data_IF_076515483833
#
_entry.id   IF_076515483833
#
_cell.length_a   1.000
_cell.length_b   1.000
_cell.length_c   1.000
_cell.angle_alpha   90.00
_cell.angle_beta   90.00
_cell.angle_gamma   90.00
#
_symmetry.space_group_name_H-M   'P 1'
#
loop_
_entity.id
_entity.type
_entity.pdbx_description
1 polymer ?
#
# COMPACT_ATOMS: atom_id res chain seq x y z
N UNK A 1 -29.40 21.63 3.50
CA UNK A 1 -28.61 21.03 4.00
C UNK A 1 -28.63 19.76 4.29
N UNK A 2 -27.67 18.51 4.03
CA UNK A 2 -28.43 17.09 4.13
C UNK A 2 -27.71 16.76 5.60
N UNK A 3 -28.80 16.53 6.32
CA UNK A 3 -28.16 15.51 7.76
C UNK A 3 -27.73 14.60 7.28
N UNK A 4 -26.15 14.19 7.84
CA UNK A 4 -25.63 12.81 7.78
C UNK A 4 -26.23 12.57 9.24
N UNK A 5 -26.36 11.83 9.54
CA UNK A 5 -26.46 10.86 11.07
C UNK A 5 -24.87 9.94 10.71
N UNK A 6 -23.87 10.51 11.44
CA UNK A 6 -23.01 9.47 11.74
C UNK A 6 -22.65 8.54 13.02
N UNK A 7 -22.49 7.58 12.86
CA UNK A 7 -22.30 6.39 14.10
C UNK A 7 -21.64 7.17 15.53
N UNK A 8 -22.47 6.62 16.27
CA UNK A 8 -21.63 7.65 17.90
C UNK A 8 -20.01 7.13 17.69
N UNK A 9 -19.99 5.76 17.91
CA UNK A 9 -18.81 4.88 18.29
C UNK A 9 -18.00 5.36 17.15
N UNK A 10 -18.12 5.66 16.24
CA UNK A 10 -17.09 6.71 15.23
C UNK A 10 -16.82 8.16 16.01
N UNK A 11 -17.87 8.58 16.08
CA UNK A 11 -17.46 10.34 16.64
C UNK A 11 -16.83 9.92 17.87
N UNK A 12 -16.86 9.15 18.98
CA UNK A 12 -16.20 8.47 20.11
C UNK A 12 -14.59 8.86 20.01
N UNK A 13 -14.71 7.40 18.94
CA UNK A 13 -13.45 7.12 18.58
C UNK A 13 -12.63 8.27 18.19
N UNK A 14 -12.87 9.58 17.10
CA UNK A 14 -12.40 10.43 16.83
C UNK A 14 -11.79 11.18 18.22
N UNK A 15 -13.22 11.69 18.87
CA UNK A 15 -12.69 12.45 19.88
C UNK A 15 -11.70 12.10 21.12
N UNK A 16 -11.69 10.66 21.38
CA UNK A 16 -10.44 10.07 22.07
C UNK A 16 -9.50 9.91 21.37
N UNK A 17 -8.73 10.23 20.09
CA UNK A 17 -7.90 9.95 19.54
C UNK A 17 -7.72 8.12 19.64
N UNK A 18 -9.02 7.61 19.20
CA UNK A 18 -8.72 6.47 19.62
C UNK A 18 -8.99 5.61 17.87
N UNK A 19 -9.11 6.61 16.99
CA UNK A 19 -9.42 6.40 15.42
C UNK A 19 -8.17 5.81 14.43
N UNK A 20 -7.76 4.57 13.56
CA UNK A 20 -6.98 4.53 12.99
C UNK A 20 -8.12 4.46 11.48
N UNK A 21 -7.30 5.21 10.46
CA UNK A 21 -7.98 5.16 8.81
C UNK A 21 -7.10 4.13 8.42
N UNK A 22 -7.74 2.96 8.05
CA UNK A 22 -6.93 1.98 6.90
C UNK A 22 -6.95 2.19 5.58
N UNK A 23 -6.17 2.48 5.12
CA UNK A 23 -6.06 3.01 3.53
C UNK A 23 -6.25 2.08 2.48
N UNK A 24 -7.10 1.56 1.52
CA UNK A 24 -6.41 1.03 0.25
C UNK A 24 -6.28 1.53 -1.24
N UNK A 25 -6.01 1.05 -2.21
CA UNK A 25 -5.56 1.16 -3.06
C UNK A 25 -6.63 2.27 -4.11
N UNK A 26 -8.14 2.37 -3.31
CA UNK A 26 -8.93 2.94 -3.97
C UNK A 26 -8.66 4.33 -3.54
N UNK A 27 -8.00 4.98 -2.41
CA UNK A 27 -7.71 6.34 -2.56
C UNK A 27 -6.64 7.12 -3.26
N UNK A 28 -5.48 6.18 -3.74
CA UNK A 28 -4.14 6.68 -4.65
C UNK A 28 -5.04 6.53 -6.30
N UNK A 29 -6.66 5.85 -6.70
CA UNK A 29 -6.76 5.00 -7.55
C UNK A 29 -6.91 6.42 -8.65
N UNK A 30 -7.64 7.75 -8.53
CA UNK A 30 -7.00 8.67 -9.44
C UNK A 30 -5.51 9.45 -9.71
N UNK A 31 -5.04 9.02 -8.99
CA UNK A 31 -3.29 9.77 -9.17
C UNK A 31 -3.09 9.20 -10.02
N UNK A 32 -1.95 10.14 -10.64
CA UNK A 32 -1.01 9.84 -11.36
C UNK A 32 0.46 9.70 -11.28
N UNK A 33 0.65 8.92 -12.26
CA UNK A 33 2.21 8.59 -11.88
C UNK A 33 2.93 10.10 -12.86
N UNK A 34 4.72 9.57 -12.90
CA UNK A 34 5.14 10.68 -13.81
C UNK A 34 5.03 10.36 -14.93
N UNK A 35 4.35 9.65 -15.72
CA UNK A 35 4.38 8.98 -17.23
C UNK A 35 3.06 9.40 -17.20
N UNK A 36 2.23 10.50 -16.25
CA UNK A 36 0.70 10.71 -16.63
C UNK A 36 -0.50 9.52 -16.45
N UNK A 37 -0.08 8.31 -16.39
CA UNK A 37 -0.94 7.38 -16.20
C UNK A 37 -1.56 7.39 -14.64
N UNK A 38 -2.94 7.14 -15.24
CA UNK A 38 -3.18 6.73 -13.65
C UNK A 38 -3.45 5.25 -12.60
N UNK A 39 -2.97 5.12 -11.47
CA UNK A 39 -2.57 4.15 -10.95
C UNK A 39 -3.34 3.13 -10.49
N UNK A 40 -5.18 3.50 -10.52
CA UNK A 40 -5.68 2.20 -10.51
C UNK A 40 -5.75 1.47 -9.52
N UNK A 41 -6.30 0.39 -9.37
CA UNK A 41 -6.15 -0.95 -8.49
C UNK A 41 -4.72 -2.01 -8.41
N UNK A 42 -5.36 -2.79 -7.94
CA UNK A 42 -4.20 -3.97 -7.98
C UNK A 42 -3.67 -4.49 -9.22
N UNK A 43 -5.11 -5.03 -10.05
CA UNK A 43 -4.95 -5.53 -11.72
C UNK A 43 -4.03 -4.06 -12.62
N UNK A 44 -4.29 -2.95 -12.32
CA UNK A 44 -3.99 -1.99 -12.91
C UNK A 44 -2.20 -2.14 -12.85
N UNK A 45 -1.64 -2.35 -11.86
CA UNK A 45 -0.46 -2.53 -11.29
C UNK A 45 -0.09 -3.75 -12.01
N UNK A 46 -0.82 -4.72 -11.82
CA UNK A 46 0.00 -6.19 -12.45
C UNK A 46 0.11 -5.80 -14.22
N UNK A 47 -1.00 -5.58 -14.67
CA UNK A 47 -0.96 -4.66 -16.38
C UNK A 47 0.40 -4.02 -16.27
N UNK A 48 0.78 -2.84 -15.39
CA UNK A 48 1.42 -2.26 -16.21
C UNK A 48 3.09 -2.84 -15.54
N UNK A 49 3.20 -3.87 -14.49
CA UNK A 49 4.46 -4.27 -14.76
C UNK A 49 4.75 -5.45 -16.16
N UNK A 50 3.83 -6.26 -16.36
CA UNK A 50 3.55 -6.62 -17.56
C UNK A 50 3.99 -5.69 -19.03
N UNK A 51 4.00 -5.03 -18.70
CA UNK A 51 3.61 -3.66 -20.17
C UNK A 51 4.97 -3.60 -20.11
N UNK A 52 5.88 -3.08 -18.85
CA UNK A 52 7.11 -2.37 -18.10
C UNK A 52 8.33 -3.91 -18.56
N UNK A 53 7.67 -4.74 -18.35
CA UNK A 53 9.05 -6.01 -18.69
C UNK A 53 9.15 -6.61 -20.40
N UNK A 54 7.88 -6.34 -20.75
CA UNK A 54 7.89 -6.38 -22.42
C UNK A 54 8.85 -5.36 -23.17
N UNK A 55 8.70 -4.48 -22.28
CA UNK A 55 9.38 -2.77 -22.92
C UNK A 55 10.71 -2.99 -22.30
N UNK A 56 11.14 -3.51 -21.69
CA UNK A 56 12.66 -3.79 -21.23
C UNK A 56 13.37 -5.22 -22.10
N UNK A 57 12.22 -5.98 -22.84
CA UNK A 57 12.43 -6.92 -23.82
C UNK A 57 12.15 -8.51 -23.24
N UNK A 58 11.49 -8.47 -22.15
CA UNK A 58 11.05 -10.02 -21.80
C UNK A 58 10.36 -10.61 -22.68
N UNK A 59 10.26 -11.84 -23.16
CA UNK A 59 9.51 -12.32 -24.11
C UNK A 59 8.60 -12.96 -22.97
N UNK A 60 7.41 -12.22 -22.62
CA UNK A 60 6.21 -12.23 -21.59
C UNK A 60 4.63 -11.68 -22.55
N UNK A 61 5.05 -12.20 -23.27
CA UNK A 61 3.75 -11.47 -24.35
C UNK A 61 2.38 -12.32 -24.52
N UNK A 62 2.53 -14.06 -24.01
CA UNK A 62 1.91 -15.01 -23.54
C UNK A 62 1.31 -14.27 -22.14
N UNK A 63 1.73 -14.03 -20.87
CA UNK A 63 1.48 -13.12 -19.79
C UNK A 63 0.29 -12.27 -20.13
N UNK A 64 0.70 -11.42 -20.67
CA UNK A 64 0.11 -9.83 -20.92
C UNK A 64 -0.68 -10.76 -21.49
N UNK A 65 -1.44 -11.40 -22.37
CA UNK A 65 -2.60 -11.54 -23.41
C UNK A 65 -3.59 -12.37 -21.94
N UNK A 66 -2.73 -13.48 -21.04
CA UNK A 66 -3.62 -13.79 -20.25
C UNK A 66 -3.97 -12.95 -19.47
N UNK A 67 -3.18 -11.67 -18.73
CA UNK A 67 -4.03 -11.21 -17.73
C UNK A 67 -4.58 -9.76 -18.25
N UNK A 68 -4.83 -9.18 -19.78
CA UNK A 68 -5.88 -8.73 -20.23
C UNK A 68 -7.17 -9.22 -20.64
N UNK A 69 -6.80 -11.06 -20.86
CA UNK A 69 -8.30 -11.11 -21.29
C UNK A 69 -8.87 -11.92 -19.65
N UNK A 70 -8.41 -11.43 -18.39
CA UNK A 70 -8.74 -11.61 -17.07
C UNK A 70 -8.86 -13.00 -16.75
N UNK A 71 -7.86 -14.02 -17.32
CA UNK A 71 -8.33 -15.39 -17.55
C UNK A 71 -7.22 -15.78 -16.15
N UNK A 72 -6.43 -15.01 -15.24
CA UNK A 72 -6.06 -15.11 -14.29
C UNK A 72 -6.24 -14.01 -13.27
N UNK A 73 -6.03 -14.03 -12.02
CA UNK A 73 -6.23 -13.40 -10.76
C UNK A 73 -4.80 -12.63 -11.11
N UNK A 74 -4.80 -11.68 -10.76
CA UNK A 74 -3.28 -10.79 -10.41
C UNK A 74 -2.40 -11.63 -9.78
N UNK A 75 -2.33 -11.88 -8.62
CA UNK A 75 -1.28 -12.61 -7.67
C UNK A 75 -0.81 -14.31 -8.36
N UNK A 76 -2.16 -14.89 -9.48
CA UNK A 76 -1.58 -15.52 -10.44
C UNK A 76 -0.36 -15.56 -11.34
N UNK A 77 -0.58 -14.58 -12.04
CA UNK A 77 0.24 -13.85 -12.50
C UNK A 77 1.54 -13.34 -12.21
N UNK A 78 1.33 -12.64 -11.15
CA UNK A 78 2.99 -12.70 -10.21
C UNK A 78 3.71 -13.62 -10.17
N UNK A 79 3.03 -14.95 -9.58
CA UNK A 79 3.62 -16.29 -9.41
C UNK A 79 4.10 -16.59 -10.33
N UNK A 80 3.88 -16.54 -11.89
CA UNK A 80 4.45 -17.06 -13.12
C UNK A 80 5.41 -16.49 -13.47
N UNK A 81 5.29 -14.37 -13.24
CA UNK A 81 6.42 -14.06 -13.27
C UNK A 81 7.82 -14.22 -12.39
N UNK A 82 7.30 -14.63 -11.20
CA UNK A 82 8.25 -14.99 -10.19
C UNK A 82 8.94 -16.33 -9.87
N UNK A 83 8.55 -17.22 -11.01
CA UNK A 83 8.86 -18.13 -11.02
C UNK A 83 9.68 -18.16 -12.71
N UNK A 84 9.58 -17.69 -13.59
CA UNK A 84 10.64 -17.23 -14.86
C UNK A 84 11.90 -16.89 -14.15
N UNK A 85 12.81 -17.39 -14.15
CA UNK A 85 14.34 -17.54 -14.05
C UNK A 85 15.19 -16.19 -14.89
N UNK A 86 14.45 -15.65 -15.96
CA UNK A 86 15.30 -14.97 -16.60
C UNK A 86 14.58 -13.69 -16.28
N UNK A 87 13.44 -13.33 -15.00
CA UNK A 87 13.49 -11.69 -14.91
C UNK A 87 13.69 -11.72 -13.17
N UNK A 88 14.51 -11.15 -13.07
CA UNK A 88 14.69 -10.84 -11.51
C UNK A 88 13.73 -10.00 -10.82
N UNK A 89 13.98 -10.24 -9.41
CA UNK A 89 13.26 -9.85 -8.54
C UNK A 89 13.66 -7.98 -8.91
N UNK A 90 14.73 -7.67 -9.00
CA UNK A 90 15.05 -6.42 -9.26
C UNK A 90 14.64 -5.96 -10.10
N UNK A 91 14.36 -6.32 -11.22
CA UNK A 91 13.69 -5.60 -12.92
C UNK A 91 12.36 -5.72 -12.29
N UNK A 92 11.50 -6.18 -11.21
CA UNK A 92 10.18 -6.45 -10.72
C UNK A 92 10.60 -5.15 -10.07
N UNK A 93 10.68 -5.09 -9.03
CA UNK A 93 10.75 -3.75 -7.76
C UNK A 93 11.06 -2.43 -8.57
N UNK A 94 11.79 -2.59 -9.57
CA UNK A 94 12.08 -1.58 -10.42
C UNK A 94 11.20 -0.68 -11.36
N UNK A 95 10.52 -1.79 -11.92
CA UNK A 95 8.95 -1.65 -12.87
C UNK A 95 7.63 -1.37 -11.68
N UNK A 96 7.55 -1.75 -10.34
CA UNK A 96 6.72 -1.45 -9.14
C UNK A 96 6.78 -0.11 -9.19
N UNK A 97 8.40 0.61 -8.85
CA UNK A 97 8.52 1.82 -8.64
C UNK A 97 8.61 3.31 -9.56
N UNK A 98 8.78 2.68 -10.61
CA UNK A 98 8.75 3.08 -11.57
C UNK A 98 7.37 3.78 -12.03
N UNK A 99 6.29 2.74 -11.89
CA UNK A 99 4.96 2.98 -12.08
C UNK A 99 4.06 3.67 -10.80
N UNK A 100 4.28 3.86 -9.82
CA UNK A 100 3.96 4.17 -8.58
C UNK A 100 4.66 5.84 -7.99
N UNK A 101 5.66 6.15 -8.95
CA UNK A 101 6.40 7.21 -8.69
C UNK A 101 5.25 8.63 -9.49
N UNK A 102 5.29 9.17 -8.29
CA UNK A 102 3.99 9.91 -8.34
C UNK A 102 4.47 11.43 -9.17
N UNK A 103 3.56 11.59 -10.14
CA UNK A 103 3.53 13.11 -11.39
C UNK A 103 3.65 14.18 -9.97
N UNK A 104 4.35 15.51 -10.04
CA UNK A 104 4.06 16.84 -9.68
C UNK A 104 2.96 17.29 -9.16
N UNK A 105 1.70 17.42 -9.84
CA UNK A 105 0.62 17.61 -10.16
C UNK A 105 -0.58 17.47 -9.75
N UNK A 106 -0.17 16.17 -8.48
CA UNK A 106 -1.27 15.59 -8.14
C UNK A 106 -2.31 16.15 -7.30
N UNK A 107 -3.65 16.05 -6.64
CA UNK A 107 -4.43 16.21 -5.96
C UNK A 107 -4.66 15.65 -4.81
N UNK A 108 -3.91 16.14 -3.22
CA UNK A 108 -3.65 15.30 -2.45
C UNK A 108 -4.82 15.89 -1.61
N UNK A 109 -5.87 16.20 -1.90
CA UNK A 109 -6.52 17.16 -0.95
C UNK A 109 -7.94 15.98 0.21
N UNK A 110 -7.77 15.00 -0.38
CA UNK A 110 -8.40 13.56 0.08
C UNK A 110 -7.70 13.04 1.32
N UNK A 111 -6.39 12.89 1.37
CA UNK A 111 -5.47 12.83 2.01
C UNK A 111 -5.32 13.30 3.28
N UNK A 112 -5.07 15.09 2.56
CA UNK A 112 -5.16 15.92 3.86
C UNK A 112 -6.35 16.17 4.84
N UNK A 113 -7.59 15.53 4.05
CA UNK A 113 -8.60 15.65 4.95
C UNK A 113 -9.14 14.42 5.51
N UNK A 114 -8.60 13.32 5.32
CA UNK A 114 -8.36 12.15 6.09
C UNK A 114 -8.01 12.27 7.17
N UNK A 115 -6.74 12.87 6.99
CA UNK A 115 -5.61 13.61 7.94
C UNK A 115 -6.05 14.40 9.25
N UNK A 116 -7.23 15.05 8.97
CA UNK A 116 -7.87 16.47 9.96
C UNK A 116 -8.77 15.50 10.25
N UNK A 117 -9.23 14.04 10.21
CA UNK A 117 -9.63 12.83 11.26
C UNK A 117 -9.08 12.32 11.62
N UNK A 118 -8.21 11.77 11.59
CA UNK A 118 -6.58 11.05 12.34
C UNK A 118 -5.89 10.92 11.83
N UNK A 119 -4.36 11.16 12.41
CA UNK A 119 -3.14 11.48 11.75
C UNK A 119 -2.21 10.16 12.17
N UNK A 120 -3.38 8.90 12.25
CA UNK A 120 -2.92 7.71 12.54
C UNK A 120 -3.55 6.90 11.05
N UNK A 121 -2.92 6.43 9.94
CA UNK A 121 -3.17 5.38 9.04
C UNK A 121 -2.62 4.24 9.06
N UNK A 122 -3.25 3.34 8.42
CA UNK A 122 -2.41 2.17 7.97
C UNK A 122 -2.63 2.17 6.56
N UNK A 123 -2.15 1.78 5.80
CA UNK A 123 -2.32 1.47 4.07
C UNK A 123 -0.99 -0.04 3.92
N UNK A 124 -1.78 -0.02 2.35
CA UNK A 124 -1.07 -1.12 1.59
C UNK A 124 -0.59 -0.48 0.50
N UNK A 125 -0.61 0.63 0.23
CA UNK A 125 -0.40 1.31 -1.16
C UNK A 125 1.22 1.60 -1.11
N UNK A 126 1.37 1.44 -1.63
CA UNK A 126 3.17 1.49 -1.91
C UNK A 126 3.49 3.10 -2.28
N UNK A 127 2.30 3.68 -2.79
CA UNK A 127 2.66 5.24 -3.19
C UNK A 127 3.13 6.47 -2.26
N UNK A 128 3.54 7.44 -2.64
CA UNK A 128 4.04 8.49 -1.04
C UNK A 128 2.96 9.34 -0.94
N UNK A 129 1.22 9.34 -1.48
CA UNK A 129 0.05 10.31 -1.08
C UNK A 129 0.11 10.97 -0.18
N UNK A 130 0.20 10.04 0.75
CA UNK A 130 0.11 10.19 2.56
C UNK A 130 1.82 11.33 2.87
N UNK A 131 3.00 10.65 2.73
CA UNK A 131 3.64 11.79 3.10
C UNK A 131 3.59 13.00 2.04
N UNK A 132 3.64 12.73 0.97
CA UNK A 132 3.05 14.58 0.11
C UNK A 132 1.81 15.03 1.22
N UNK A 133 1.43 14.64 1.74
CA UNK A 133 -0.13 15.00 2.45
C UNK A 133 0.22 15.83 3.29
N UNK A 134 1.05 15.23 4.43
CA UNK A 134 2.07 15.27 5.98
C UNK A 134 3.49 14.84 5.99
N UNK A 135 4.33 15.65 5.58
CA UNK A 135 5.47 15.91 5.53
C UNK A 135 6.66 14.96 6.33
N UNK A 136 5.74 14.82 7.81
CA UNK A 136 6.19 14.36 9.02
C UNK A 136 6.00 12.59 8.52
N UNK A 137 5.44 12.40 7.83
CA UNK A 137 5.29 11.08 7.43
C UNK A 137 6.49 10.31 6.85
N UNK A 138 7.38 11.52 6.47
CA UNK A 138 8.93 10.97 5.82
C UNK A 138 9.80 10.11 6.44
N UNK A 139 9.27 10.72 7.72
CA UNK A 139 10.45 10.35 9.43
C UNK A 139 9.41 8.89 10.31
N UNK A 140 8.53 9.10 9.72
CA UNK A 140 7.34 8.43 10.58
C UNK A 140 7.08 7.22 10.14
N UNK A 141 7.33 6.54 9.19
CA UNK A 141 6.54 5.31 8.71
C UNK A 141 6.91 4.47 8.79
N UNK A 142 6.37 3.46 9.25
CA UNK A 142 6.18 2.03 9.52
C UNK A 142 6.38 1.17 8.41
N UNK A 143 7.57 0.39 8.48
CA UNK A 143 7.75 -1.00 7.26
C UNK A 143 8.42 -1.75 7.82
N UNK A 144 8.36 -3.10 7.18
CA UNK A 144 9.26 -4.33 6.98
C UNK A 144 10.93 -3.89 7.41
N UNK A 145 11.25 -3.88 8.34
CA UNK A 145 12.81 -3.90 9.06
C UNK A 145 12.80 -2.54 9.14
N UNK A 146 11.86 -1.22 9.42
CA UNK A 146 11.83 -0.19 10.67
C UNK A 146 10.82 -0.26 11.43
N UNK A 147 10.66 -1.60 11.90
CA UNK A 147 9.89 -1.46 13.36
C UNK A 147 10.94 -0.65 14.79
N UNK A 148 11.82 -0.27 14.50
CA UNK A 148 12.22 0.57 15.43
C UNK A 148 11.53 1.84 15.87
N UNK A 149 10.92 2.60 14.65
CA UNK A 149 10.00 3.68 14.32
C UNK A 149 8.92 3.52 15.56
N UNK A 150 7.97 2.11 15.80
CA UNK A 150 7.35 1.87 17.03
C UNK A 150 7.69 2.57 18.65
N UNK A 151 9.04 3.02 18.70
CA UNK A 151 9.25 3.44 19.66
C UNK A 151 9.04 4.96 20.25
N UNK A 152 8.69 5.52 18.80
CA UNK A 152 7.85 6.63 18.96
C UNK A 152 6.84 7.19 18.87
N UNK A 153 6.09 6.22 19.04
CA UNK A 153 4.73 6.08 18.67
C UNK A 153 4.05 6.20 19.96
N UNK A 154 4.63 6.13 21.40
CA UNK A 154 4.20 6.76 22.79
C UNK A 154 3.87 7.95 22.87
N UNK A 155 4.27 8.50 22.09
CA UNK A 155 4.28 10.16 21.88
C UNK A 155 3.45 10.74 21.42
N UNK A 156 2.11 11.46 22.74
CA UNK A 156 1.09 12.01 22.35
C UNK A 156 1.10 12.70 21.19
N UNK A 157 0.25 12.76 20.31
CA UNK A 157 0.29 13.88 18.92
C UNK A 157 1.03 13.68 17.77
N UNK A 158 1.79 12.18 17.98
CA UNK A 158 2.52 11.74 16.87
C UNK A 158 1.82 11.14 15.66
N UNK A 159 1.91 11.61 14.35
CA UNK A 159 1.31 11.04 13.22
C UNK A 159 2.38 10.18 12.87
N UNK A 160 1.57 8.85 12.59
CA UNK A 160 1.80 7.34 12.06
C UNK A 160 1.16 7.21 11.09
N UNK A 161 2.15 6.47 10.47
CA UNK A 161 1.93 5.70 8.87
C UNK A 161 2.43 4.73 9.09
N UNK A 162 1.41 3.57 8.72
CA UNK A 162 1.82 1.89 8.79
C UNK A 162 1.61 1.87 7.61
N UNK A 163 2.69 1.19 6.63
CA UNK A 163 2.68 0.71 5.35
C UNK A 163 3.01 -0.68 5.06
N UNK A 164 1.78 -1.45 5.17
CA UNK A 164 1.89 -3.10 5.38
C UNK A 164 3.11 -3.87 4.27
N UNK A 165 2.55 -3.13 3.59
CA UNK A 165 3.33 -4.02 1.64
C UNK A 165 4.50 -3.15 1.37
N UNK A 166 5.25 -2.49 2.54
CA UNK A 166 6.23 -1.34 2.34
C UNK A 166 5.95 -0.20 1.11
N UNK A 167 6.82 0.77 0.64
CA UNK A 167 6.99 1.73 0.25
C UNK A 167 8.21 1.90 -0.78
N UNK A 168 7.83 2.39 -2.14
CA UNK A 168 8.47 2.56 -3.28
C UNK A 168 10.42 3.11 -2.89
N UNK A 169 10.38 3.62 -1.96
CA UNK A 169 11.28 4.35 -1.34
C UNK A 169 12.25 3.04 -1.08
N UNK A 170 12.23 1.66 -0.63
CA UNK A 170 12.67 1.01 -0.11
C UNK A 170 12.22 -0.21 -0.70
N UNK A 171 12.29 -0.36 -2.22
CA UNK A 171 12.17 -1.43 -2.97
C UNK A 171 12.34 -2.88 -2.57
N UNK A 172 13.14 -3.04 -2.09
CA UNK A 172 13.77 -3.95 -1.20
C UNK A 172 12.98 -4.75 -0.23
N UNK A 173 12.47 -4.26 0.83
CA UNK A 173 11.44 -4.40 1.83
C UNK A 173 9.88 -4.23 1.25
N UNK A 174 9.92 -4.06 -0.02
CA UNK A 174 8.10 -4.10 -0.87
C UNK A 174 7.60 -5.76 -0.51
N UNK A 175 6.27 -5.62 -0.56
CA UNK A 175 5.32 -7.19 -0.60
C UNK A 175 5.04 -7.25 -1.87
N UNK A 176 5.40 -7.45 -2.71
CA UNK A 176 5.00 -7.50 -4.32
C UNK A 176 4.30 -9.20 -4.63
N UNK A 177 5.71 -9.93 -4.33
CA UNK A 177 5.40 -11.26 -4.93
C UNK A 177 4.86 -12.28 -4.11
N UNK A 178 4.41 -13.70 -4.92
CA UNK A 178 3.97 -14.59 -3.56
C UNK A 178 4.96 -14.99 -2.34
N UNK A 179 6.43 -14.90 -2.64
CA UNK A 179 6.82 -14.83 -1.98
C UNK A 179 7.26 -14.31 -0.71
N UNK A 180 6.96 -12.68 -1.25
CA UNK A 180 6.93 -11.76 0.02
C UNK A 180 5.60 -12.08 1.02
N UNK A 181 4.48 -12.42 0.25
CA UNK A 181 3.07 -12.46 1.19
C UNK A 181 3.46 -13.99 2.16
N UNK A 182 4.08 -15.00 1.51
CA UNK A 182 4.71 -15.73 2.40
C UNK A 182 5.88 -15.66 3.36
N UNK A 183 6.65 -14.65 3.11
CA UNK A 183 7.26 -14.24 4.19
C UNK A 183 6.48 -13.56 5.32
N UNK A 184 5.83 -12.71 4.70
CA UNK A 184 5.21 -11.76 5.51
C UNK A 184 4.08 -12.62 6.66
N UNK A 185 3.65 -13.28 5.95
CA UNK A 185 2.35 -14.02 6.59
C UNK A 185 2.57 -14.85 7.30
N UNK A 186 3.48 -16.02 6.33
CA UNK A 186 3.63 -17.83 7.11
C UNK A 186 4.77 -17.99 7.99
N UNK A 187 5.65 -17.35 7.12
CA UNK A 187 7.09 -17.81 7.70
C UNK A 187 7.64 -16.88 8.86
N UNK A 188 8.33 -17.33 10.13
CA UNK A 188 8.64 -16.99 11.05
C UNK A 188 9.49 -16.17 11.31
N UNK A 189 10.12 -15.18 10.00
CA UNK A 189 11.27 -14.23 10.58
C UNK A 189 10.63 -13.81 11.62
N UNK A 190 11.78 -12.67 12.27
CA UNK A 190 11.70 -12.16 13.79
C UNK A 190 10.98 -10.61 13.27
N UNK A 191 10.87 -10.04 12.08
CA UNK A 191 10.70 -8.62 11.30
C UNK A 191 9.42 -8.55 11.89
N UNK A 192 8.63 -9.71 10.31
CA UNK A 192 7.66 -10.23 10.33
C UNK A 192 6.88 -10.33 11.38
N UNK A 193 7.09 -10.74 12.14
CA UNK A 193 6.46 -11.53 13.64
C UNK A 193 6.19 -10.37 14.12
N UNK A 194 6.99 -9.43 14.27
CA UNK A 194 7.10 -8.35 15.40
C UNK A 194 6.02 -6.73 14.47
N UNK A 195 6.16 -7.02 13.35
CA UNK A 195 5.20 -6.01 12.11
C UNK A 195 3.82 -6.51 12.83
N UNK A 196 3.82 -7.80 12.47
CA UNK A 196 2.24 -8.27 12.54
C UNK A 196 1.70 -8.37 13.97
N UNK A 197 2.39 -8.70 14.91
CA UNK A 197 1.79 -8.28 16.56
C UNK A 197 1.79 -7.34 16.51
N UNK A 198 2.19 -5.65 16.18
CA UNK A 198 1.80 -4.83 16.48
C UNK A 198 0.73 -4.42 15.55
N UNK A 199 0.29 -5.11 14.30
CA UNK A 199 -0.70 -4.72 13.45
C UNK A 199 -1.79 -5.36 14.51
N UNK A 200 -1.71 -6.56 14.70
CA UNK A 200 -3.03 -7.20 15.73
C UNK A 200 -3.03 -6.48 17.24
N UNK A 201 -2.13 -5.77 17.92
CA UNK A 201 -2.53 -5.05 18.93
C UNK A 201 -2.88 -3.91 18.16
N UNK A 202 -2.78 -3.48 17.01
CA UNK A 202 -3.65 -2.02 16.70
C UNK A 202 -5.14 -2.42 16.58
N UNK A 203 -5.60 -3.55 15.73
CA UNK A 203 -6.94 -3.77 15.48
C UNK A 203 -7.66 -4.55 16.92
N UNK A 204 -7.16 -5.29 17.92
CA UNK A 204 -7.75 -5.37 19.17
C UNK A 204 -8.01 -3.77 19.62
N UNK A 205 -6.90 -2.87 20.24
CA UNK A 205 -7.12 -1.75 20.82
C UNK A 205 -7.67 -0.65 19.88
N UNK A 206 -7.89 -0.44 18.93
CA UNK A 206 -8.53 0.82 18.11
C UNK A 206 -9.67 0.79 17.28
N UNK A 207 -10.34 1.47 17.23
CA UNK A 207 -11.42 1.86 16.05
C UNK A 207 -10.64 2.04 14.74
N UNK A 208 -11.27 0.87 13.97
CA UNK A 208 -10.21 0.90 12.46
C UNK A 208 -11.78 1.55 11.56
N UNK A 209 -11.39 2.32 10.36
CA UNK A 209 -12.20 2.96 9.51
C UNK A 209 -11.25 2.59 7.90
N UNK A 210 -11.87 1.37 7.36
CA UNK A 210 -11.53 0.88 6.26
C UNK A 210 -12.00 2.42 5.07
N UNK A 211 -10.99 2.56 4.20
CA UNK A 211 -11.18 3.62 3.34
C UNK A 211 -10.37 3.36 1.77
N UNK A 212 -11.49 3.20 0.57
CA UNK A 212 -10.97 2.76 -0.50
C UNK A 212 -10.02 1.02 -0.73
N UNK A 213 -10.96 0.40 0.10
CA UNK A 213 -10.50 -1.04 0.33
C UNK A 213 -11.53 -2.06 -0.60
N UNK A 214 -11.26 -2.19 -2.00
CA UNK A 214 -12.50 -2.98 -2.93
C UNK A 214 -12.49 -4.19 -2.57
N UNK A 215 -13.30 -5.68 -3.23
CA UNK A 215 -13.18 -6.61 -3.03
C UNK A 215 -12.03 -7.32 -4.11
N UNK A 216 -11.81 -6.80 -5.10
CA UNK A 216 -10.72 -7.07 -5.67
C UNK A 216 -8.94 -6.84 -5.23
N UNK A 217 -9.42 -6.32 -3.58
CA UNK A 217 -7.91 -6.01 -3.18
C UNK A 217 -7.92 -7.07 -2.57
N UNK A 218 -7.83 -7.96 -2.59
CA UNK A 218 -8.04 -9.80 -1.62
C UNK A 218 -6.44 -9.98 -2.37
N UNK A 219 -5.24 -10.36 -1.68
CA UNK A 219 -4.07 -10.29 -2.18
C UNK A 219 -3.73 -11.77 -1.23
#
# INVERSE_FOLDING_TARGET
>A
MKNYQFDKELLNAIREDNLIIFVGAGMSYNLKNSKNKILGGWGNLVTRLLDNLEEEGYKITHLKELGLKQIYEPIVLLDLIEKDQEISRTDIVKAVKEYYSLADENDYSLHKNLLKISQKIITTNYDEAFEFAEPNFNRNTITLGREYELANLHRTNYPMLFKLHGCIREGDKMIILPSDYRRLYNDKDEDSERLLFYLKNLIINKTILFIGCGMGDFQ
#
